data_IF_707521376222
#
_entry.id   IF_707521376222
#
_cell.length_a   1.000
_cell.length_b   1.000
_cell.length_c   1.000
_cell.angle_alpha   90.00
_cell.angle_beta   90.00
_cell.angle_gamma   90.00
#
_symmetry.space_group_name_H-M   'P 1'
#
loop_
_entity.id
_entity.type
_entity.pdbx_description
1 polymer ?
#
# COMPACT_ATOMS: atom_id res chain seq x y z
N UNK A 1 13.60 -37.77 -1.03
CA UNK A 1 14.53 -37.63 -0.11
C UNK A 1 15.08 -35.19 -0.42
N UNK A 2 14.76 -35.64 -1.43
CA UNK A 2 15.12 -33.63 -1.38
C UNK A 2 14.29 -32.69 -0.56
N UNK A 3 12.69 -33.56 -0.62
CA UNK A 3 11.89 -32.46 0.17
C UNK A 3 11.58 -32.98 2.12
N UNK A 4 12.54 -33.98 2.46
CA UNK A 4 12.86 -33.95 3.81
C UNK A 4 14.28 -32.79 3.85
N UNK A 5 15.14 -32.99 3.16
CA UNK A 5 15.99 -31.99 3.15
C UNK A 5 16.28 -30.72 3.37
N UNK A 6 15.40 -30.44 2.23
CA UNK A 6 14.37 -28.50 2.31
C UNK A 6 14.17 -28.34 3.55
N UNK A 7 12.75 -29.45 4.01
CA UNK A 7 12.20 -29.23 4.99
C UNK A 7 13.09 -28.72 7.01
N UNK A 8 14.35 -29.83 6.58
CA UNK A 8 14.82 -29.64 7.96
C UNK A 8 15.89 -28.13 7.53
N UNK A 9 16.27 -27.83 6.28
CA UNK A 9 16.61 -26.48 6.38
C UNK A 9 16.00 -25.52 6.30
N UNK A 10 14.93 -25.53 6.13
CA UNK A 10 13.65 -24.59 6.67
C UNK A 10 13.78 -24.18 7.85
N UNK A 11 13.54 -25.23 8.39
CA UNK A 11 13.26 -25.34 10.03
C UNK A 11 14.68 -25.04 10.53
N UNK A 12 15.88 -25.15 10.58
CA UNK A 12 16.78 -24.68 10.93
C UNK A 12 17.26 -23.07 10.77
N UNK A 13 17.30 -22.96 9.51
CA UNK A 13 17.11 -21.12 9.13
C UNK A 13 15.76 -20.86 10.38
N UNK A 14 14.74 -20.85 10.29
CA UNK A 14 13.28 -20.42 10.51
C UNK A 14 14.06 -19.91 12.25
N UNK A 15 14.51 -21.02 13.29
CA UNK A 15 15.06 -20.75 14.40
C UNK A 15 16.11 -20.02 14.42
N UNK A 16 17.27 -20.12 13.56
CA UNK A 16 17.86 -19.10 13.46
C UNK A 16 17.63 -17.80 13.34
N UNK A 17 16.82 -17.29 12.25
CA UNK A 17 16.13 -16.11 12.14
C UNK A 17 15.11 -15.94 13.62
N UNK A 18 14.79 -16.71 14.24
CA UNK A 18 13.37 -15.94 15.54
C UNK A 18 13.95 -15.01 15.71
N UNK A 19 15.50 -14.98 16.41
CA UNK A 19 16.23 -13.41 17.21
C UNK A 19 15.71 -12.28 16.33
N UNK A 20 16.06 -12.55 15.18
CA UNK A 20 16.04 -11.29 14.06
C UNK A 20 14.83 -11.15 13.91
N UNK A 21 14.11 -11.65 13.92
CA UNK A 21 12.50 -11.07 13.59
C UNK A 21 11.70 -10.80 14.69
N UNK A 22 12.53 -11.21 16.13
CA UNK A 22 11.98 -10.53 17.17
C UNK A 22 12.34 -9.06 17.48
N UNK A 23 13.57 -9.00 17.15
CA UNK A 23 14.22 -7.20 16.93
C UNK A 23 13.63 -6.47 16.29
N UNK A 24 13.56 -7.15 15.14
CA UNK A 24 12.52 -6.36 14.00
C UNK A 24 10.96 -6.00 14.36
N UNK A 25 10.30 -6.82 14.81
CA UNK A 25 9.11 -6.53 15.60
C UNK A 25 8.95 -5.25 16.48
N UNK A 26 9.98 -5.76 17.56
CA UNK A 26 10.47 -4.77 18.51
C UNK A 26 10.53 -3.05 18.42
N UNK A 27 11.09 -3.20 17.20
CA UNK A 27 11.72 -1.59 16.70
C UNK A 27 10.27 -1.30 16.12
N UNK A 28 9.64 -2.58 15.19
CA UNK A 28 8.54 -1.85 14.48
C UNK A 28 7.14 -1.43 15.17
N UNK A 29 6.95 -1.91 16.68
CA UNK A 29 6.66 -2.00 17.53
C UNK A 29 5.83 -0.15 17.98
N UNK A 30 7.45 0.32 18.04
CA UNK A 30 7.53 1.62 18.59
C UNK A 30 6.73 2.61 17.39
N UNK A 31 7.14 2.64 16.33
CA UNK A 31 6.61 3.05 14.86
C UNK A 31 5.51 2.94 14.86
N UNK A 32 4.29 1.57 14.99
CA UNK A 32 2.92 1.34 14.62
C UNK A 32 2.06 2.31 15.90
N UNK A 33 2.79 2.39 17.23
CA UNK A 33 2.39 2.97 18.17
C UNK A 33 1.91 4.51 18.01
N UNK A 34 3.52 5.16 17.38
CA UNK A 34 3.40 6.03 17.55
C UNK A 34 2.01 6.76 16.01
N UNK A 35 2.49 5.60 15.03
CA UNK A 35 0.97 6.28 13.79
C UNK A 35 0.13 6.21 14.20
N UNK A 36 -0.74 4.98 15.36
CA UNK A 36 -1.90 5.32 16.45
C UNK A 36 -1.97 6.33 16.91
N UNK A 37 -0.91 6.56 17.71
CA UNK A 37 -1.18 7.75 18.80
C UNK A 37 -1.35 9.19 17.44
N UNK A 38 -0.80 9.40 16.87
CA UNK A 38 -0.67 10.25 15.91
C UNK A 38 -2.41 10.28 15.36
N UNK A 39 -2.75 9.69 14.56
CA UNK A 39 -4.11 8.82 14.28
C UNK A 39 -5.54 9.65 15.06
N UNK A 40 -5.14 9.08 16.51
CA UNK A 40 -5.90 9.37 17.76
C UNK A 40 -6.12 10.91 18.23
N UNK A 41 -4.95 11.61 18.17
CA UNK A 41 -4.36 13.01 18.66
C UNK A 41 -5.35 13.79 17.29
N UNK A 42 -5.37 13.75 15.97
CA UNK A 42 -5.71 14.31 15.31
C UNK A 42 -7.53 14.44 15.34
N UNK A 43 -7.52 12.61 15.62
CA UNK A 43 -9.68 13.26 15.95
C UNK A 43 -9.75 13.53 17.37
N UNK A 44 -9.05 13.83 18.28
CA UNK A 44 -9.58 14.26 19.80
C UNK A 44 -9.04 15.73 19.42
N UNK A 45 -8.17 16.50 18.82
CA UNK A 45 -8.27 18.06 17.92
C UNK A 45 -9.74 18.31 16.97
N UNK A 46 -9.86 17.21 16.19
CA UNK A 46 -11.05 17.68 15.58
C UNK A 46 -12.13 17.46 16.59
N UNK A 47 -12.74 16.71 17.12
CA UNK A 47 -13.64 16.47 18.14
C UNK A 47 -13.41 17.84 18.91
N UNK A 48 -12.70 18.38 19.77
CA UNK A 48 -12.52 19.61 20.32
C UNK A 48 -12.93 20.49 19.72
N UNK A 49 -11.61 21.16 18.42
CA UNK A 49 -12.35 21.94 18.23
C UNK A 49 -13.56 21.76 16.96
N UNK A 50 -14.38 20.74 16.59
CA UNK A 50 -15.91 21.10 16.31
C UNK A 50 -16.88 21.47 17.08
N UNK A 51 -16.41 21.15 18.86
CA UNK A 51 -17.53 21.59 20.24
C UNK A 51 -17.25 23.01 20.47
N UNK A 52 -15.82 23.66 20.10
CA UNK A 52 -15.61 24.62 20.79
C UNK A 52 -16.25 25.92 19.45
N UNK A 53 -15.87 25.30 18.12
CA UNK A 53 -16.36 26.27 17.09
C UNK A 53 -17.48 26.03 16.21
N UNK A 54 -18.23 24.82 16.73
CA UNK A 54 -19.75 24.90 15.69
C UNK A 54 -20.56 24.96 16.95
N UNK A 55 -21.75 25.38 16.72
CA UNK A 55 -22.98 24.93 17.46
C UNK A 55 -23.82 24.37 16.41
N UNK A 56 -25.39 23.84 17.03
CA UNK A 56 -26.03 22.80 16.75
C UNK A 56 -26.30 23.69 14.84
N UNK A 57 -26.55 25.12 14.89
CA UNK A 57 -26.96 25.71 14.09
C UNK A 57 -26.07 26.98 13.45
N UNK A 58 -24.92 27.09 14.04
CA UNK A 58 -24.24 28.09 13.89
C UNK A 58 -22.34 28.38 14.29
N UNK A 59 -21.84 29.15 13.67
CA UNK A 59 -20.72 28.69 14.33
C UNK A 59 -20.03 29.94 14.74
N UNK A 60 -19.99 29.70 15.92
CA UNK A 60 -19.90 30.74 17.51
C UNK A 60 -18.61 31.39 17.16
N UNK A 61 -17.11 31.28 16.49
CA UNK A 61 -15.92 31.93 16.59
C UNK A 61 -15.71 31.61 15.17
N UNK A 62 -15.65 32.24 13.91
CA UNK A 62 -15.24 32.61 12.73
C UNK A 62 -13.72 32.70 12.58
N UNK A 63 -13.45 33.47 13.90
CA UNK A 63 -11.61 34.12 13.56
C UNK A 63 -10.77 32.35 13.60
N UNK A 64 -11.22 31.70 15.07
CA UNK A 64 -10.37 30.58 15.25
C UNK A 64 -10.42 29.32 14.05
N UNK A 65 -12.05 29.00 14.05
CA UNK A 65 -12.35 28.17 13.06
C UNK A 65 -11.15 28.70 11.52
N UNK A 66 -11.18 30.20 11.35
CA UNK A 66 -9.91 30.18 9.69
C UNK A 66 -9.20 29.83 10.42
N UNK A 67 -8.78 29.97 11.71
CA UNK A 67 -6.75 29.71 11.87
C UNK A 67 -6.58 27.81 11.85
N UNK A 68 -7.91 27.48 12.25
CA UNK A 68 -7.92 26.15 12.36
C UNK A 68 -7.81 25.05 11.24
N UNK A 69 -8.69 25.89 10.23
CA UNK A 69 -8.80 25.32 8.97
C UNK A 69 -7.64 25.77 7.91
N UNK A 70 -7.17 26.92 8.00
CA UNK A 70 -5.63 26.61 7.46
C UNK A 70 -4.47 25.95 7.98
N UNK A 71 -4.23 25.56 9.49
CA UNK A 71 -3.61 24.84 9.97
C UNK A 71 -3.68 23.56 9.29
N UNK A 72 -4.86 23.05 9.25
CA UNK A 72 -5.39 21.59 8.67
C UNK A 72 -4.60 21.54 7.25
N UNK A 73 -5.04 22.65 6.85
CA UNK A 73 -4.94 22.68 5.21
C UNK A 73 -3.06 22.34 4.98
N UNK A 74 -2.24 23.27 6.00
CA UNK A 74 -1.44 22.83 6.21
C UNK A 74 -0.41 21.63 6.04
N UNK A 75 -1.38 20.77 7.13
CA UNK A 75 -1.20 19.01 7.69
C UNK A 75 -1.40 18.45 6.74
N UNK A 76 -2.66 18.68 6.03
CA UNK A 76 -3.29 17.85 4.54
C UNK A 76 -1.97 18.11 3.20
N UNK A 77 -1.52 19.09 3.37
CA UNK A 77 -0.52 19.08 2.27
C UNK A 77 0.58 17.94 2.41
N UNK A 78 1.16 17.78 3.47
CA UNK A 78 2.14 17.37 4.03
C UNK A 78 1.84 15.67 3.95
N UNK A 79 0.29 15.45 4.48
CA UNK A 79 -0.56 14.10 4.48
C UNK A 79 -0.50 13.68 3.08
N UNK A 80 -0.38 14.78 1.85
CA UNK A 80 -0.55 14.18 0.71
C UNK A 80 0.93 14.18 0.39
N UNK A 81 1.86 14.78 0.14
CA UNK A 81 3.07 14.26 0.15
C UNK A 81 3.72 13.04 0.44
N UNK A 82 3.53 12.65 1.50
CA UNK A 82 3.87 11.64 2.35
C UNK A 82 3.01 10.32 1.61
N UNK A 83 1.45 10.39 1.53
CA UNK A 83 0.89 9.14 0.76
C UNK A 83 1.18 8.93 -0.63
N UNK A 84 1.76 10.48 -1.38
CA UNK A 84 1.96 10.05 -2.74
C UNK A 84 3.83 9.31 -2.84
N UNK A 85 4.33 9.89 -2.05
CA UNK A 85 5.59 8.76 -1.73
C UNK A 85 5.43 7.41 -1.25
N UNK A 86 4.16 6.92 -0.34
CA UNK A 86 4.28 6.04 -0.20
C UNK A 86 3.78 5.16 -1.40
N UNK A 87 2.27 5.62 -1.99
CA UNK A 87 1.81 5.18 -3.23
C UNK A 87 2.81 4.45 -4.51
N UNK A 88 3.73 5.42 -4.52
CA UNK A 88 4.57 5.36 -5.30
C UNK A 88 5.99 3.92 -4.94
N UNK A 89 6.37 3.90 -3.76
CA UNK A 89 6.67 3.37 -3.12
C UNK A 89 5.98 1.93 -3.43
N UNK A 90 4.88 1.83 -3.07
CA UNK A 90 4.02 0.23 -3.45
C UNK A 90 3.84 -0.24 -4.60
N UNK A 91 3.43 0.80 -5.80
CA UNK A 91 3.87 0.60 -7.10
C UNK A 91 4.93 0.22 -7.55
N UNK A 92 6.50 0.90 -7.03
CA UNK A 92 7.39 0.25 -7.61
C UNK A 92 7.79 -1.30 -7.02
N UNK A 93 7.41 -1.79 -5.44
CA UNK A 93 7.48 -3.27 -5.39
C UNK A 93 6.34 -3.78 -5.98
N UNK A 94 4.84 -3.56 -6.46
CA UNK A 94 4.32 -4.41 -7.32
C UNK A 94 4.61 -4.58 -8.55
N UNK A 95 5.38 -3.51 -9.23
CA UNK A 95 6.34 -3.95 -10.36
C UNK A 95 6.75 -4.91 -10.25
N UNK A 96 8.03 -4.97 -9.42
CA UNK A 96 9.20 -5.62 -9.23
C UNK A 96 8.38 -7.06 -8.99
N UNK A 97 7.59 -7.39 -8.39
CA UNK A 97 6.98 -8.89 -8.17
C UNK A 97 6.25 -9.28 -9.57
N UNK A 98 5.20 -7.79 -10.42
CA UNK A 98 4.90 -8.24 -11.39
C UNK A 98 6.03 -8.94 -12.50
N UNK A 99 7.29 -8.80 -12.60
CA UNK A 99 8.06 -9.13 -13.56
C UNK A 99 8.30 -10.73 -13.16
N UNK A 100 7.82 -11.06 -12.36
CA UNK A 100 8.29 -12.66 -12.02
C UNK A 100 6.85 -13.66 -12.31
N UNK A 101 5.86 -12.72 -12.71
CA UNK A 101 4.17 -13.28 -13.28
C UNK A 101 4.15 -12.95 -14.55
N UNK A 102 3.67 -13.82 -15.53
CA UNK A 102 3.24 -13.58 -16.82
C UNK A 102 1.85 -13.55 -17.50
N UNK A 103 0.75 -14.14 -16.09
CA UNK A 103 -0.44 -13.81 -16.01
C UNK A 103 -0.96 -12.74 -16.27
N UNK A 104 -0.49 -11.30 -15.49
CA UNK A 104 -1.41 -10.36 -15.22
C UNK A 104 -0.06 -9.84 -16.22
N UNK A 105 -0.73 -8.36 -16.27
CA UNK A 105 -0.53 -7.22 -17.18
C UNK A 105 0.05 -6.29 -16.27
N UNK A 106 1.68 -6.20 -16.44
CA UNK A 106 2.04 -4.90 -15.18
C UNK A 106 1.99 -4.24 -15.62
N UNK A 107 1.65 -2.74 -16.68
CA UNK A 107 1.62 -1.71 -17.07
C UNK A 107 -0.23 -1.51 -16.75
N UNK A 108 -0.57 -0.39 -16.55
CA UNK A 108 -2.35 0.25 -16.83
C UNK A 108 -2.24 0.25 -18.25
N UNK A 109 -3.88 -0.34 -18.29
CA UNK A 109 -4.48 -0.55 -19.53
C UNK A 109 -4.37 0.27 -20.65
N UNK A 110 -4.70 1.86 -19.85
CA UNK A 110 -4.21 2.92 -20.91
C UNK A 110 -2.90 3.39 -21.55
N UNK A 111 -1.82 2.91 -20.84
CA UNK A 111 -0.60 2.85 -21.52
C UNK A 111 -0.26 1.76 -21.81
N UNK A 112 -0.50 0.29 -21.92
CA UNK A 112 -0.26 -0.77 -22.58
C UNK A 112 -0.93 -0.76 -24.10
N UNK A 113 -2.12 0.14 -24.46
CA UNK A 113 -2.61 0.63 -25.48
C UNK A 113 -1.57 1.23 -26.02
N UNK A 114 -0.96 2.33 -25.44
CA UNK A 114 0.02 3.27 -26.59
C UNK A 114 1.42 2.58 -26.72
N UNK A 115 2.10 1.80 -25.53
CA UNK A 115 3.42 1.12 -25.62
C UNK A 115 3.23 -0.62 -25.58
N UNK A 116 3.58 -0.97 -26.35
CA UNK A 116 3.82 -2.32 -26.39
C UNK A 116 5.03 -2.54 -25.35
N UNK A 117 4.75 -2.36 -24.14
CA UNK A 117 5.47 -2.69 -22.81
C UNK A 117 5.50 -3.95 -22.33
N UNK A 118 4.44 -4.72 -22.50
CA UNK A 118 4.17 -6.19 -21.86
C UNK A 118 3.93 -6.89 -22.79
N UNK A 119 5.33 -7.21 -23.92
CA UNK A 119 5.48 -8.24 -25.04
C UNK A 119 4.88 -10.25 -24.59
N UNK A 120 5.64 -10.37 -23.17
CA UNK A 120 5.24 -11.31 -22.69
C UNK A 120 4.21 -12.16 -22.49
N UNK A 121 3.32 -10.80 -22.00
CA UNK A 121 2.06 -11.28 -21.34
C UNK A 121 1.42 -11.32 -22.55
N UNK A 122 1.15 -10.44 -23.69
CA UNK A 122 0.57 -10.42 -24.82
C UNK A 122 0.35 -11.50 -25.36
N UNK A 123 1.98 -12.11 -25.32
CA UNK A 123 1.88 -13.61 -26.31
C UNK A 123 1.58 -14.73 -25.87
N UNK A 124 1.65 -14.72 -24.16
CA UNK A 124 1.22 -15.77 -23.55
C UNK A 124 -0.78 -15.82 -23.69
N UNK A 125 -0.85 -14.48 -23.66
CA UNK A 125 -2.64 -14.47 -23.97
C UNK A 125 -2.71 -15.13 -25.66
N UNK A 126 -1.87 -14.73 -25.98
CA UNK A 126 -2.23 -15.31 -27.96
C UNK A 126 -2.08 -17.10 -27.73
N UNK A 127 -1.04 -17.56 -26.79
CA UNK A 127 -1.29 -18.93 -27.34
C UNK A 127 -2.42 -19.36 -26.56
N UNK A 128 -2.80 -19.06 -25.90
CA UNK A 128 -4.11 -19.23 -25.07
C UNK A 128 -5.21 -19.59 -25.83
N UNK A 129 -5.14 -18.02 -26.88
CA UNK A 129 -6.13 -17.72 -27.83
C UNK A 129 -6.19 -18.90 -28.95
N UNK A 130 -4.97 -18.96 -29.10
CA UNK A 130 -4.84 -20.43 -30.10
C UNK A 130 -4.74 -22.02 -29.63
N UNK A 131 -4.36 -21.96 -28.41
CA UNK A 131 -5.14 -23.11 -28.13
C UNK A 131 -6.30 -23.81 -27.79
N UNK A 132 -7.09 -22.42 -27.14
CA UNK A 132 -8.91 -22.80 -27.31
C UNK A 132 -9.24 -22.71 -28.70
N UNK A 133 -9.02 -22.25 -29.63
CA UNK A 133 -9.83 -22.24 -30.86
C UNK A 133 -9.26 -22.88 -31.86
N UNK A 134 -8.21 -23.84 -31.61
CA UNK A 134 -7.97 -25.37 -32.01
C UNK A 134 -8.14 -26.96 -31.32
N UNK A 135 -8.02 -26.58 -30.14
CA UNK A 135 -8.38 -27.51 -28.95
C UNK A 135 -9.41 -27.59 -28.24
N UNK A 136 -10.57 -26.64 -29.09
CA UNK A 136 -12.32 -26.44 -27.96
C UNK A 136 -12.32 -27.99 -27.78
N UNK A 137 -12.86 -28.49 -26.07
CA UNK A 137 -13.20 -29.41 -26.00
C UNK A 137 -14.99 -29.78 -26.26
N UNK A 138 -15.87 -28.77 -26.76
CA UNK A 138 -17.21 -28.55 -27.01
C UNK A 138 -16.71 -29.02 -28.61
#
# INVERSE_FOLDING_TARGET
>A
MFFVVIFVLTLVISIMAWPLTWRILWYIKWNLLSIIAGSLINVILKLIMNKLCYNFDHIKRRSLLSIFDFFLLQLAIVAGIVSAISRFGILCAILFLSIMRIDVNSAPDWFSNLLYIDMFNKSYYASILIQHTHNNPI
#
